data_IF_469481409547
#
_entry.id   IF_469481409547
#
_cell.length_a   1.000
_cell.length_b   1.000
_cell.length_c   1.000
_cell.angle_alpha   90.00
_cell.angle_beta   90.00
_cell.angle_gamma   90.00
#
_symmetry.space_group_name_H-M   'P 1'
#
loop_
_entity.id
_entity.type
_entity.pdbx_description
1 polymer ?
#
# COMPACT_ATOMS: atom_id res chain seq x y z
N UNK A 1 -21.34 -10.94 -4.66
CA UNK A 1 -19.86 -10.09 -3.86
C UNK A 1 -19.12 -9.70 -5.14
N UNK A 2 -18.85 -8.46 -5.09
CA UNK A 2 -17.42 -7.97 -5.63
C UNK A 2 -16.36 -8.43 -5.30
N UNK A 3 -15.55 -8.77 -6.40
CA UNK A 3 -14.12 -9.85 -6.20
C UNK A 3 -12.97 -8.95 -5.13
N UNK A 4 -12.74 -9.50 -4.17
CA UNK A 4 -11.96 -9.08 -2.87
C UNK A 4 -10.72 -7.94 -3.99
N UNK A 5 -10.37 -8.19 -4.66
CA UNK A 5 -9.10 -7.69 -5.62
C UNK A 5 -9.52 -6.71 -6.47
N UNK A 6 -11.26 -6.33 -6.69
CA UNK A 6 -11.50 -4.97 -7.76
C UNK A 6 -11.36 -3.97 -7.05
N UNK A 7 -10.67 -3.07 -7.39
CA UNK A 7 -10.17 -1.96 -7.28
C UNK A 7 -11.26 -0.67 -7.00
N UNK A 8 -11.22 -0.39 -6.19
CA UNK A 8 -12.68 0.78 -5.25
C UNK A 8 -13.04 1.93 -6.23
N UNK A 9 -11.89 2.41 -7.11
CA UNK A 9 -11.55 3.63 -8.26
C UNK A 9 -12.49 3.28 -9.51
N UNK A 10 -12.02 2.36 -9.69
CA UNK A 10 -12.19 1.68 -11.45
C UNK A 10 -13.18 0.41 -11.51
N UNK A 11 -12.72 -0.32 -10.70
CA UNK A 11 -14.15 -1.53 -10.69
C UNK A 11 -13.77 -2.71 -11.45
N UNK A 12 -11.85 -2.43 -11.57
CA UNK A 12 -11.05 -3.59 -12.29
C UNK A 12 -10.72 -4.67 -11.14
N UNK A 13 -10.18 -5.99 -11.26
CA UNK A 13 -9.63 -6.64 -10.43
C UNK A 13 -8.80 -7.26 -11.17
N UNK A 14 -7.48 -6.85 -10.34
CA UNK A 14 -5.74 -7.03 -11.15
C UNK A 14 -5.00 -7.92 -9.91
N UNK A 15 -3.83 -8.39 -10.47
CA UNK A 15 -3.16 -9.58 -9.11
C UNK A 15 -2.69 -8.25 -8.19
N UNK A 16 -2.16 -8.69 -6.87
CA UNK A 16 -1.96 -7.42 -5.82
C UNK A 16 -0.43 -7.94 -5.94
N UNK A 17 0.22 -6.97 -6.48
CA UNK A 17 1.73 -6.19 -6.85
C UNK A 17 1.86 -5.33 -5.47
N UNK A 18 2.50 -5.45 -4.37
CA UNK A 18 2.94 -4.38 -3.20
C UNK A 18 3.80 -3.13 -3.93
N UNK A 19 3.31 -1.93 -3.13
CA UNK A 19 3.91 -0.89 -3.77
C UNK A 19 3.50 -0.43 -5.40
N UNK A 20 2.82 -1.09 -5.99
CA UNK A 20 1.56 -0.73 -6.90
C UNK A 20 0.02 -0.98 -7.08
N UNK A 21 -0.22 -1.44 -6.02
CA UNK A 21 -1.46 -1.54 -5.07
C UNK A 21 -1.46 -2.23 -3.71
N UNK A 22 -2.65 -1.47 -3.13
CA UNK A 22 -2.42 -1.90 -1.79
C UNK A 22 -4.44 -1.97 -0.98
N UNK A 23 -4.68 -3.00 -0.22
CA UNK A 23 -5.92 -2.98 0.39
C UNK A 23 -6.19 -2.13 1.56
N UNK A 24 -6.79 -1.29 1.60
CA UNK A 24 -7.58 -0.99 2.77
C UNK A 24 -8.44 -1.45 3.84
N UNK A 25 -7.82 -1.65 4.33
CA UNK A 25 -9.24 -2.35 5.26
C UNK A 25 -9.90 -1.72 6.18
N UNK A 26 -11.59 -1.80 5.73
CA UNK A 26 -12.52 -1.02 6.29
C UNK A 26 -12.52 -0.91 7.79
N UNK A 27 -12.08 -1.73 8.78
CA UNK A 27 -12.14 -1.30 10.04
C UNK A 27 -10.91 -0.02 10.52
N UNK A 28 -10.09 0.65 9.69
CA UNK A 28 -9.73 1.87 9.28
C UNK A 28 -10.55 3.43 10.04
N UNK A 29 -11.90 2.86 9.01
CA UNK A 29 -12.83 4.23 8.84
C UNK A 29 -12.39 5.23 7.47
N UNK A 30 -11.21 4.59 6.91
CA UNK A 30 -11.55 5.84 5.81
C UNK A 30 -11.92 6.23 5.29
N UNK A 31 -13.13 7.20 5.33
CA UNK A 31 -14.18 7.68 4.05
C UNK A 31 -13.95 7.19 3.17
N UNK A 32 -14.79 6.73 1.98
CA UNK A 32 -14.29 6.42 0.23
C UNK A 32 -15.02 7.97 -0.64
N UNK A 33 -14.17 8.43 -0.46
CA UNK A 33 -14.61 9.71 -1.46
C UNK A 33 -15.03 9.37 -3.16
N UNK A 34 -14.53 8.11 -3.72
CA UNK A 34 -15.66 7.42 -4.87
C UNK A 34 -16.70 7.02 -4.53
N UNK A 35 -17.07 7.06 -3.67
CA UNK A 35 -19.15 6.04 -3.22
C UNK A 35 -19.63 7.46 -3.60
N UNK A 36 -20.75 6.77 -4.51
CA UNK A 36 -22.43 7.74 -4.21
C UNK A 36 -22.82 7.87 -3.35
N UNK A 37 -22.60 7.21 -2.15
CA UNK A 37 -23.35 6.98 -0.78
C UNK A 37 -22.63 7.11 0.08
N UNK A 38 -22.62 7.76 1.16
CA UNK A 38 -21.13 7.75 2.57
C UNK A 38 -21.03 6.21 2.92
N UNK A 39 -19.52 5.67 2.75
CA UNK A 39 -19.41 4.76 2.94
C UNK A 39 -18.14 4.66 3.62
N UNK A 40 -17.32 3.94 4.18
CA UNK A 40 -15.66 3.37 4.62
C UNK A 40 -14.86 2.56 3.53
N UNK A 41 -14.22 3.23 3.29
CA UNK A 41 -13.28 1.87 2.40
C UNK A 41 -12.71 1.09 2.90
N UNK A 42 -13.39 -0.37 2.06
CA UNK A 42 -12.48 -1.27 2.31
C UNK A 42 -12.57 -2.34 1.18
N UNK A 43 -11.12 -2.48 0.88
CA UNK A 43 -10.54 -3.19 -0.28
C UNK A 43 -9.50 -2.50 -0.60
N UNK A 44 -8.92 -2.93 -2.30
CA UNK A 44 -8.12 -2.95 -2.89
C UNK A 44 -8.37 -1.39 -3.67
N UNK A 45 -7.03 -0.59 -4.17
CA UNK A 45 -6.65 0.64 -4.53
C UNK A 45 -5.41 0.19 -5.51
N UNK A 46 -5.25 0.50 -6.87
CA UNK A 46 -4.69 0.59 -7.60
C UNK A 46 -3.99 2.18 -7.34
N UNK A 47 -2.43 2.52 -7.44
CA UNK A 47 -2.18 3.18 -6.77
C UNK A 47 -1.90 4.18 -8.43
N UNK A 48 -1.76 3.70 -9.66
CA UNK A 48 -2.00 4.30 -10.91
C UNK A 48 -4.04 5.48 -10.66
N UNK A 49 -4.55 4.23 -10.30
CA UNK A 49 -6.13 5.07 -10.22
C UNK A 49 -6.24 5.97 -9.27
N UNK A 50 -5.42 5.93 -7.78
CA UNK A 50 -5.04 7.10 -7.07
C UNK A 50 -4.29 8.27 -7.87
N UNK A 51 -2.87 8.10 -8.92
CA UNK A 51 -2.65 8.98 -8.96
C UNK A 51 -2.96 10.05 -10.14
N UNK A 52 -4.30 9.04 -10.78
CA UNK A 52 -5.11 9.87 -11.67
C UNK A 52 -6.51 10.65 -11.38
N UNK A 53 -6.57 10.40 -9.94
CA UNK A 53 -8.38 10.49 -9.38
C UNK A 53 -7.87 12.04 -8.94
N UNK A 54 -9.37 12.81 -9.37
CA UNK A 54 -9.54 14.15 -8.71
C UNK A 54 -9.97 14.09 -7.24
N UNK A 55 -10.27 13.05 -6.52
CA UNK A 55 -10.22 12.82 -4.78
C UNK A 55 -9.17 12.80 -4.53
N UNK A 56 -8.03 12.34 -5.04
CA UNK A 56 -7.02 12.23 -4.67
C UNK A 56 -6.67 13.21 -3.55
N UNK A 57 -6.64 14.78 -3.15
CA UNK A 57 -6.51 15.54 -2.24
C UNK A 57 -7.35 15.14 -0.88
N UNK A 58 -8.76 15.04 -1.20
CA UNK A 58 -9.46 14.15 -0.08
C UNK A 58 -9.15 12.92 0.46
N UNK A 59 -8.53 12.17 -0.51
CA UNK A 59 -8.06 10.39 -0.07
C UNK A 59 -6.71 10.77 0.86
N UNK A 60 -5.82 11.81 0.49
CA UNK A 60 -4.88 12.27 1.20
C UNK A 60 -4.89 12.85 2.82
N UNK A 61 -5.91 13.60 2.83
CA UNK A 61 -6.56 13.98 3.85
C UNK A 61 -6.97 13.02 4.95
N UNK A 62 -7.47 12.60 4.54
CA UNK A 62 -8.18 11.13 5.39
C UNK A 62 -6.94 10.45 5.93
N UNK A 63 -6.48 9.89 4.67
CA UNK A 63 -5.60 8.87 4.94
C UNK A 63 -4.99 9.31 6.42
N UNK A 64 -3.90 10.51 5.83
CA UNK A 64 -2.75 10.96 6.89
C UNK A 64 -3.90 11.30 8.06
N UNK A 65 -4.51 11.77 8.24
CA UNK A 65 -5.18 11.93 9.33
C UNK A 65 -5.65 10.60 10.30
N UNK A 66 -5.50 9.36 9.40
CA UNK A 66 -5.87 8.41 10.08
C UNK A 66 -4.35 7.48 10.41
N UNK A 67 -3.53 7.81 10.07
CA UNK A 67 -2.31 7.70 10.68
C UNK A 67 -1.55 8.08 11.06
N UNK A 68 -2.04 9.74 11.66
CA UNK A 68 -1.56 10.19 13.05
C UNK A 68 -2.78 9.86 13.82
N UNK A 69 -3.89 9.68 14.14
CA UNK A 69 -4.85 9.32 14.82
C UNK A 69 -4.26 8.42 15.68
N UNK A 70 -4.64 7.72 17.05
CA UNK A 70 -3.97 6.94 18.04
C UNK A 70 -5.77 6.49 18.19
N UNK A 71 -6.45 6.94 18.99
CA UNK A 71 -7.97 6.38 19.42
C UNK A 71 -8.68 8.11 18.86
N UNK A 72 -9.57 7.81 17.80
CA UNK A 72 -10.30 9.34 17.47
C UNK A 72 -12.05 9.00 17.70
N UNK A 73 -12.73 9.71 18.11
CA UNK A 73 -14.29 9.27 17.75
C UNK A 73 -14.26 10.00 15.94
N UNK A 74 -14.96 9.60 15.64
CA UNK A 74 -15.56 9.84 14.20
C UNK A 74 -17.09 10.02 13.82
N UNK A 75 -17.54 11.03 13.40
CA UNK A 75 -19.09 11.03 13.31
C UNK A 75 -19.68 9.66 12.05
N UNK A 76 -20.52 9.01 12.84
CA UNK A 76 -21.10 8.16 11.78
C UNK A 76 -22.00 8.34 10.22
N UNK A 77 -21.70 7.42 9.64
CA UNK A 77 -21.72 8.04 8.41
C UNK A 77 -23.25 8.55 7.78
N UNK A 78 -24.10 8.20 8.90
CA UNK A 78 -25.92 8.65 8.63
C UNK A 78 -26.36 9.78 10.01
N UNK A 79 -24.91 10.02 10.46
CA UNK A 79 -24.90 11.37 11.91
C UNK A 79 -25.77 10.46 13.30
N UNK A 80 -25.81 9.43 13.41
CA UNK A 80 -25.82 8.62 14.11
C UNK A 80 -25.01 8.93 15.53
N UNK A 81 -25.68 8.34 16.59
CA UNK A 81 -25.46 8.43 18.11
C UNK A 81 -25.23 7.41 18.62
N UNK A 82 -23.87 6.39 19.05
CA UNK A 82 -22.64 7.43 19.64
C UNK A 82 -22.18 7.11 18.12
N UNK A 83 -20.70 8.13 18.22
CA UNK A 83 -19.77 8.17 16.99
C UNK A 83 -19.27 6.95 17.24
N UNK A 84 -18.24 6.69 16.00
CA UNK A 84 -17.78 5.41 15.84
C UNK A 84 -16.20 5.66 16.16
N UNK A 85 -15.04 4.89 17.17
CA UNK A 85 -14.04 5.05 17.23
C UNK A 85 -13.20 4.36 15.76
N UNK A 86 -12.36 5.27 15.85
CA UNK A 86 -11.09 4.88 14.89
C UNK A 86 -9.90 4.67 15.27
N UNK A 87 -9.51 3.45 14.59
CA UNK A 87 -8.26 3.33 15.09
C UNK A 87 -7.14 3.97 14.28
N UNK A 88 -6.39 4.42 14.64
CA UNK A 88 -5.51 4.98 13.81
C UNK A 88 -4.05 4.27 14.22
N UNK A 89 -2.83 4.65 13.70
CA UNK A 89 -1.80 4.09 13.67
C UNK A 89 -0.31 5.03 14.85
N UNK A 90 -1.15 5.89 15.14
CA UNK A 90 -0.27 6.87 15.90
C UNK A 90 1.06 7.27 15.54
N UNK A 91 1.15 7.42 14.51
CA UNK A 91 2.40 7.93 13.88
C UNK A 91 2.94 9.37 13.95
N UNK A 92 3.94 9.74 13.88
CA UNK A 92 4.47 11.54 13.77
C UNK A 92 4.86 11.68 12.36
N UNK A 93 4.19 12.71 11.81
CA UNK A 93 4.72 13.88 11.01
C UNK A 93 6.04 14.08 11.18
N UNK A 94 7.29 13.69 10.38
CA UNK A 94 8.60 14.10 10.57
C UNK A 94 8.88 14.45 9.48
N UNK A 95 8.25 14.63 7.99
CA UNK A 95 8.67 15.28 6.92
C UNK A 95 7.08 16.11 6.61
N UNK A 96 7.31 16.97 5.46
CA UNK A 96 5.88 17.74 4.63
C UNK A 96 7.08 18.48 3.75
N UNK A 97 6.78 17.45 2.10
CA UNK A 97 7.33 18.40 0.95
C UNK A 97 6.07 18.60 0.07
N UNK A 98 6.71 18.69 -1.00
CA UNK A 98 5.51 18.65 -1.87
C UNK A 98 4.80 17.95 -2.72
N UNK A 99 5.69 16.65 -2.87
CA UNK A 99 5.43 15.51 -3.50
C UNK A 99 4.60 14.64 -2.54
N UNK A 100 5.27 14.82 -1.13
CA UNK A 100 4.72 13.76 -0.10
C UNK A 100 4.91 14.03 1.35
N UNK A 101 4.55 13.40 2.50
CA UNK A 101 4.27 13.47 3.55
C UNK A 101 5.45 12.05 4.20
N UNK A 102 6.18 12.52 5.03
CA UNK A 102 6.80 11.03 6.02
C UNK A 102 6.24 11.35 7.13
N UNK A 103 5.69 10.24 7.74
CA UNK A 103 5.09 9.55 9.07
C UNK A 103 5.98 8.25 9.84
N UNK A 104 6.24 8.71 10.97
CA UNK A 104 7.18 7.77 11.81
C UNK A 104 6.44 7.13 13.01
N UNK A 105 6.51 5.59 12.92
CA UNK A 105 6.15 5.13 14.35
C UNK A 105 6.67 5.64 15.52
N UNK A 106 6.01 5.57 16.73
CA UNK A 106 6.84 6.19 18.03
C UNK A 106 7.36 4.90 18.77
N UNK A 107 7.27 3.84 17.94
CA UNK A 107 7.10 2.47 19.52
C UNK A 107 7.77 1.07 18.32
N UNK A 108 7.95 1.24 16.84
CA UNK A 108 8.26 0.55 15.93
C UNK A 108 9.28 1.36 15.09
N UNK A 109 10.01 0.83 14.30
CA UNK A 109 11.50 1.16 13.01
C UNK A 109 10.61 0.67 12.08
N UNK A 110 9.51 1.99 12.20
CA UNK A 110 8.55 1.89 10.59
C UNK A 110 8.07 3.37 10.28
N UNK A 111 8.61 3.29 8.96
CA UNK A 111 7.61 4.70 8.14
C UNK A 111 6.63 4.77 7.34
N UNK A 112 5.91 5.62 7.14
CA UNK A 112 4.91 5.79 5.89
C UNK A 112 5.25 6.69 5.45
N UNK A 113 5.80 6.37 3.68
CA UNK A 113 5.60 7.94 2.81
C UNK A 113 4.36 7.93 2.46
N UNK A 114 3.66 8.76 2.08
CA UNK A 114 2.46 9.24 1.61
C UNK A 114 2.21 9.87 0.39
N UNK A 115 2.05 10.14 -1.12
CA UNK A 115 2.04 11.16 -2.20
C UNK A 115 1.09 11.72 -1.76
N UNK A 116 1.31 13.28 -2.15
CA UNK A 116 0.05 13.88 -2.07
C UNK A 116 -1.26 13.80 -3.04
N UNK A 117 -0.32 12.97 -4.15
CA UNK A 117 -1.54 12.00 -5.09
C UNK A 117 -2.22 10.81 -4.48
N UNK A 118 -2.18 10.39 -3.26
CA UNK A 118 -2.88 9.34 -2.66
C UNK A 118 -1.81 7.84 -2.23
N UNK A 119 -1.00 7.66 -3.48
CA UNK A 119 -0.35 5.95 -2.92
C UNK A 119 0.82 6.52 -1.86
N UNK A 120 0.68 5.45 -0.93
CA UNK A 120 1.35 5.18 0.16
C UNK A 120 2.60 4.11 0.03
N UNK A 121 3.84 4.45 0.73
CA UNK A 121 4.64 3.01 1.13
C UNK A 121 5.41 2.96 2.27
N UNK A 122 4.72 1.42 2.81
CA UNK A 122 5.97 1.23 3.96
C UNK A 122 7.09 1.16 3.99
N UNK A 123 7.69 1.36 5.22
CA UNK A 123 9.49 1.33 5.35
C UNK A 123 9.14 1.02 6.40
N UNK A 124 10.67 -0.14 6.57
CA UNK A 124 11.27 -0.85 7.93
C UNK A 124 12.69 0.17 7.70
N UNK A 125 13.61 -0.30 8.93
CA UNK A 125 14.78 0.50 9.25
C UNK A 125 15.55 -0.34 8.10
N UNK A 126 15.55 -1.74 7.41
CA UNK A 126 16.22 -2.34 6.80
C UNK A 126 16.20 -1.20 5.08
N UNK A 127 15.07 -0.98 4.90
CA UNK A 127 14.61 0.31 3.95
C UNK A 127 14.99 1.52 4.00
N UNK A 128 15.50 2.19 5.39
CA UNK A 128 16.00 3.52 5.71
C UNK A 128 17.38 3.25 5.44
N UNK A 129 18.11 1.76 5.81
CA UNK A 129 19.49 1.45 5.63
C UNK A 129 19.53 1.94 3.84
N UNK A 130 18.91 0.88 3.15
CA UNK A 130 19.06 0.75 1.85
C UNK A 130 19.39 2.50 1.34
N UNK A 131 17.83 2.93 1.76
CA UNK A 131 17.80 4.73 1.50
C UNK A 131 19.53 5.14 1.64
N UNK A 132 19.81 5.10 2.69
CA UNK A 132 21.04 5.99 3.00
C UNK A 132 22.20 5.46 2.20
N UNK A 133 22.30 4.04 1.94
CA UNK A 133 23.04 3.28 0.94
C UNK A 133 23.49 4.26 -0.31
N UNK A 134 22.15 4.77 -1.06
CA UNK A 134 21.94 5.23 -2.52
C UNK A 134 21.13 3.98 -3.02
N UNK A 135 20.53 3.26 -2.41
CA UNK A 135 19.84 1.66 -2.81
C UNK A 135 18.52 2.32 -2.52
N UNK A 136 17.84 1.77 -3.79
CA UNK A 136 16.29 1.56 -4.04
C UNK A 136 15.63 0.65 -2.92
N UNK A 137 14.85 0.81 -2.07
CA UNK A 137 14.33 -0.09 -1.19
C UNK A 137 13.16 -1.33 -2.14
N UNK A 138 13.17 -2.10 -1.83
CA UNK A 138 11.63 -2.86 -2.24
C UNK A 138 10.93 -3.32 -1.43
N UNK A 139 9.16 -3.48 -1.83
CA UNK A 139 8.49 -3.72 -1.26
C UNK A 139 8.56 -5.61 -1.05
N UNK A 140 8.22 -5.62 0.47
CA UNK A 140 8.50 -7.26 1.00
C UNK A 140 8.30 -8.52 0.06
N UNK A 141 9.08 -9.41 -0.32
CA UNK A 141 8.17 -10.48 -0.98
C UNK A 141 7.61 -11.36 -0.37
N UNK A 142 6.48 -11.68 0.19
CA UNK A 142 5.55 -12.55 0.49
C UNK A 142 4.79 -13.06 -0.44
N UNK A 143 4.26 -14.17 -0.28
CA UNK A 143 2.98 -15.53 -0.82
C UNK A 143 1.92 -14.50 -0.81
N UNK A 144 1.94 -13.99 -2.16
CA UNK A 144 0.07 -13.45 -2.38
C UNK A 144 -0.44 -14.45 -3.09
N UNK A 145 -1.59 -14.80 -2.53
CA UNK A 145 -2.94 -15.37 -3.05
C UNK A 145 -3.72 -14.83 -3.96
N UNK A 146 -4.01 -14.86 -5.15
CA UNK A 146 -4.85 -14.38 -6.27
C UNK A 146 -5.32 -15.47 -7.08
N UNK A 147 -6.81 -15.26 -7.05
CA UNK A 147 -8.06 -16.08 -7.79
C UNK A 147 -8.85 -15.15 -9.31
N UNK A 148 -7.60 -16.17 -10.20
CA UNK A 148 -8.18 -15.71 -11.41
C UNK A 148 -9.30 -15.63 -11.75
N UNK A 149 -9.54 -14.89 -13.04
CA UNK A 149 -11.26 -14.59 -13.16
C UNK A 149 -10.81 -15.30 -14.53
N UNK A 150 -9.89 -16.38 -15.19
CA UNK A 150 -10.09 -17.42 -16.18
C UNK A 150 -9.19 -18.59 -15.69
N UNK A 151 -9.46 -19.24 -16.02
CA UNK A 151 -8.07 -20.71 -16.20
C UNK A 151 -7.16 -20.33 -17.59
N UNK A 152 -6.04 -20.15 -17.10
CA UNK A 152 -5.06 -20.30 -17.94
C UNK A 152 -4.58 -21.42 -18.24
N UNK A 153 -4.92 -22.81 -17.74
CA UNK A 153 -4.48 -24.01 -17.72
C UNK A 153 -2.85 -24.25 -16.84
N UNK A 154 -2.64 -25.36 -17.09
CA UNK A 154 -1.09 -25.58 -16.23
C UNK A 154 0.05 -24.29 -16.62
N UNK A 155 -0.19 -24.11 -17.88
CA UNK A 155 1.01 -23.02 -18.36
C UNK A 155 1.41 -21.63 -17.60
N UNK A 156 0.45 -21.70 -16.98
CA UNK A 156 0.55 -20.12 -16.04
C UNK A 156 1.78 -20.41 -14.66
N UNK A 157 1.97 -21.65 -14.68
CA UNK A 157 3.42 -21.67 -13.76
C UNK A 157 4.65 -21.32 -14.15
N UNK A 158 4.62 -20.88 -15.58
CA UNK A 158 5.83 -20.22 -16.28
C UNK A 158 5.43 -19.22 -16.84
N UNK A 159 4.90 -18.80 -16.41
CA UNK A 159 4.20 -17.26 -16.96
C UNK A 159 5.12 -16.10 -15.95
N UNK A 160 5.85 -14.98 -16.96
CA UNK A 160 6.23 -13.82 -16.30
C UNK A 160 5.31 -13.08 -15.85
N UNK A 161 5.72 -12.03 -15.09
CA UNK A 161 4.64 -11.14 -14.66
C UNK A 161 3.74 -10.36 -15.71
N UNK A 162 4.79 -9.52 -16.47
CA UNK A 162 3.86 -8.72 -17.84
C UNK A 162 2.85 -9.92 -18.76
N UNK A 163 3.37 -10.78 -18.95
CA UNK A 163 2.43 -12.58 -19.09
C UNK A 163 1.21 -12.80 -18.74
N UNK A 164 1.11 -12.46 -17.71
CA UNK A 164 0.20 -12.35 -16.37
C UNK A 164 -0.73 -11.22 -16.96
N UNK A 165 -0.34 -10.05 -17.03
CA UNK A 165 -1.00 -8.91 -16.57
C UNK A 165 -1.84 -8.63 -17.72
N UNK A 166 -0.93 -9.60 -19.13
CA UNK A 166 -1.50 -8.74 -20.29
C UNK A 166 -2.55 -10.16 -20.96
N UNK A 167 -2.61 -11.01 -20.17
CA UNK A 167 -3.52 -11.90 -20.09
C UNK A 167 -4.66 -12.24 -19.40
N UNK A 168 -4.64 -10.96 -18.47
CA UNK A 168 -5.26 -10.78 -17.84
C UNK A 168 -6.71 -9.05 -18.76
N UNK A 169 -5.39 -8.49 -19.22
CA UNK A 169 -6.26 -7.23 -19.63
C UNK A 169 -5.66 -6.01 -18.98
N UNK A 170 -5.10 -6.14 -17.68
CA UNK A 170 -4.42 -5.29 -16.80
C UNK A 170 -3.62 -4.58 -16.97
N UNK A 171 -2.55 -4.65 -17.74
CA UNK A 171 -1.21 -3.67 -17.70
C UNK A 171 -1.57 -2.28 -17.25
N UNK A 172 -2.24 -1.93 -17.74
CA UNK A 172 -2.97 -0.07 -17.57
C UNK A 172 -2.72 0.13 -16.09
N UNK A 173 -3.01 -0.97 -15.78
CA UNK A 173 -3.21 -0.92 -14.01
C UNK A 173 -1.81 -0.61 -13.01
N UNK A 174 -0.71 -0.73 -13.64
CA UNK A 174 0.75 -0.64 -13.14
C UNK A 174 1.32 0.04 -13.78
N UNK A 175 2.18 1.02 -12.46
CA UNK A 175 2.75 2.14 -13.42
C UNK A 175 3.60 1.85 -14.64
N UNK A 176 4.19 2.54 -15.68
CA UNK A 176 4.10 2.19 -16.93
C UNK A 176 5.50 1.26 -16.89
N UNK A 177 5.70 0.35 -18.13
CA UNK A 177 6.34 -0.78 -18.23
C UNK A 177 7.77 -0.77 -17.44
N UNK A 178 8.56 0.74 -17.57
CA UNK A 178 9.37 0.44 -16.87
C UNK A 178 9.56 0.41 -15.31
N UNK A 179 8.64 0.33 -15.11
CA UNK A 179 8.04 0.18 -13.09
C UNK A 179 8.09 -1.40 -13.11
N UNK A 180 7.70 -2.02 -14.21
CA UNK A 180 7.49 -3.83 -13.53
C UNK A 180 8.99 -3.91 -14.23
N UNK A 181 9.55 -3.69 -14.86
CA UNK A 181 11.52 -4.48 -15.35
C UNK A 181 11.81 -4.99 -13.79
N UNK A 182 11.38 -4.03 -13.12
CA UNK A 182 12.27 -3.96 -11.66
C UNK A 182 11.87 -5.20 -10.72
N UNK A 183 10.36 -5.94 -11.45
CA UNK A 183 9.40 -6.27 -10.30
C UNK A 183 9.88 -7.77 -10.09
N UNK A 184 10.54 -8.77 -8.87
CA UNK A 184 10.59 -9.79 -9.08
C UNK A 184 9.73 -10.57 -8.49
N UNK A 185 9.45 -11.88 -10.43
CA UNK A 185 8.29 -12.47 -10.02
C UNK A 185 8.67 -13.61 -9.94
N UNK A 186 7.70 -14.93 -9.32
CA UNK A 186 8.00 -15.88 -9.04
C UNK A 186 6.65 -16.77 -9.11
N UNK A 187 5.85 -17.75 -10.08
CA UNK A 187 4.99 -18.62 -9.26
C UNK A 187 5.00 -19.62 -8.45
N UNK A 188 4.75 -19.84 -7.12
CA UNK A 188 4.55 -20.87 -6.58
C UNK A 188 4.14 -21.56 -6.64
N UNK A 189 2.92 -21.47 -6.49
CA UNK A 189 1.79 -23.12 -6.84
C UNK A 189 0.73 -22.51 -7.68
N UNK A 190 0.39 -23.42 -8.79
CA UNK A 190 -1.16 -23.13 -9.00
C UNK A 190 -2.22 -23.95 -9.09
N UNK A 191 -3.61 -23.56 -8.53
CA UNK A 191 -5.09 -24.78 -8.19
C UNK A 191 -5.84 -24.54 -9.43
N UNK A 192 -5.16 -25.59 -10.42
CA UNK A 192 -6.95 -25.43 -10.96
C UNK A 192 -8.22 -25.46 -10.93
N UNK A 193 -8.68 -26.18 -10.04
CA UNK A 193 -10.16 -26.36 -9.87
C UNK A 193 -10.41 -24.77 -8.94
N UNK A 194 -9.99 -23.92 -8.35
CA UNK A 194 -10.79 -22.62 -7.66
C UNK A 194 -9.54 -21.35 -8.86
N UNK A 195 -8.60 -21.46 -9.99
CA UNK A 195 -8.38 -20.74 -10.44
C UNK A 195 -6.81 -19.76 -9.10
N UNK A 196 -6.60 -20.53 -8.32
CA UNK A 196 -5.88 -20.01 -7.13
C UNK A 196 -4.60 -20.25 -7.74
N UNK A 197 -3.51 -18.92 -7.70
CA UNK A 197 -2.40 -18.43 -8.30
C UNK A 197 -1.75 -18.13 -6.97
N UNK A 198 -1.19 -18.55 -6.74
CA UNK A 198 -0.02 -18.11 -5.36
C UNK A 198 1.79 -17.42 -6.16
N UNK A 199 1.99 -16.61 -5.51
CA UNK A 199 2.87 -15.96 -6.86
C UNK A 199 3.98 -15.67 -5.40
N UNK A 200 5.00 -14.73 -5.67
CA UNK A 200 5.92 -13.91 -4.27
C UNK A 200 6.23 -13.26 -5.91
N UNK A 201 5.90 -11.56 -5.01
CA UNK A 201 6.20 -10.15 -6.18
C UNK A 201 7.71 -9.53 -5.14
N UNK A 202 8.00 -8.59 -5.63
CA UNK A 202 8.85 -7.73 -5.11
C UNK A 202 9.28 -6.66 -5.91
N UNK A 203 8.48 -5.08 -6.09
CA UNK A 203 8.75 -4.38 -6.82
C UNK A 203 9.57 -3.44 -5.66
N UNK A 204 10.12 -2.58 -6.91
CA UNK A 204 11.36 -1.82 -6.32
C UNK A 204 9.68 0.20 -5.92
N UNK A 205 10.17 0.25 -4.71
CA UNK A 205 8.78 1.35 -4.02
C UNK A 205 9.53 2.88 -4.70
N UNK A 206 8.17 3.38 -5.71
CA UNK A 206 8.69 4.08 -6.20
C UNK A 206 8.79 5.79 -5.28
N UNK A 207 9.74 5.63 -4.75
CA UNK A 207 9.71 6.37 -3.22
C UNK A 207 10.11 8.28 -3.98
N UNK A 208 9.37 9.43 -3.99
CA UNK A 208 9.52 10.57 -4.53
C UNK A 208 11.29 11.07 -3.85
N UNK A 209 11.78 11.70 -4.95
CA UNK A 209 12.82 12.34 -4.89
C UNK A 209 13.43 13.11 -3.54
N UNK A 210 12.65 14.03 -3.11
CA UNK A 210 12.32 14.76 -1.49
C UNK A 210 12.20 13.99 -0.39
N UNK A 211 11.39 12.93 -0.50
CA UNK A 211 11.21 11.86 0.99
C UNK A 211 12.62 10.86 0.62
N UNK A 212 13.75 10.56 -0.59
CA UNK A 212 14.32 9.87 -0.39
C UNK A 212 15.71 10.47 -0.11
N UNK A 213 15.76 12.08 -0.02
CA UNK A 213 17.26 12.78 0.33
C UNK A 213 16.64 13.17 1.86
N UNK A 214 15.83 12.89 2.33
CA UNK A 214 14.80 13.59 3.77
C UNK A 214 15.41 11.93 4.45
N UNK A 215 15.15 11.07 4.05
CA UNK A 215 15.08 10.10 4.82
C UNK A 215 16.75 10.00 4.58
N UNK A 216 17.41 9.80 3.66
CA UNK A 216 18.77 9.28 3.81
C UNK A 216 19.66 10.34 4.74
N UNK A 217 19.41 11.57 5.19
CA UNK A 217 19.83 12.46 6.26
C UNK A 217 19.30 11.79 7.14
N UNK A 218 17.76 11.64 7.70
CA UNK A 218 17.15 11.17 8.72
C UNK A 218 18.28 9.78 9.35
N UNK A 219 19.12 8.81 8.33
CA UNK A 219 19.30 7.33 8.81
C UNK A 219 20.51 8.05 9.56
N UNK A 220 21.05 9.19 9.31
CA UNK A 220 22.49 9.66 10.37
C UNK A 220 21.93 9.42 11.59
N UNK A 221 21.27 10.14 11.64
CA UNK A 221 20.59 10.81 13.40
C UNK A 221 20.10 9.70 14.20
N UNK A 222 19.30 8.82 13.30
CA UNK A 222 18.14 7.86 13.55
C UNK A 222 18.83 6.39 14.64
N UNK A 223 18.04 6.20 16.03
CA UNK A 223 18.66 5.19 17.01
C UNK A 223 17.12 4.50 16.63
N UNK A 224 17.43 3.12 16.42
CA UNK A 224 16.50 2.68 16.56
C UNK A 224 15.86 1.93 17.89
N UNK A 225 14.12 1.64 17.31
CA UNK A 225 13.65 1.59 18.96
C UNK A 225 14.32 -0.05 19.16
N UNK A 226 14.85 0.26 20.65
CA UNK A 226 14.91 -1.22 21.60
C UNK A 226 14.03 -1.30 22.45
N UNK A 227 13.66 -2.47 22.23
CA UNK A 227 12.75 -2.50 23.53
C UNK A 227 13.86 -3.67 24.96
N UNK A 228 14.60 -2.05 25.18
CA UNK A 228 15.10 -3.08 26.80
C UNK A 228 14.15 -3.57 27.39
N UNK A 229 14.60 -4.71 28.33
CA UNK A 229 13.26 -5.46 28.52
C UNK A 229 12.93 -4.80 29.81
N UNK A 230 11.84 -4.28 30.25
CA UNK A 230 11.20 -3.96 31.67
C UNK A 230 11.11 -4.80 32.59
N UNK A 231 12.34 -5.69 32.81
CA UNK A 231 12.67 -5.93 33.49
C UNK A 231 13.19 -5.54 35.13
N UNK A 232 12.92 -4.89 35.75
CA UNK A 232 12.37 -4.81 37.37
C UNK A 232 11.84 -3.28 37.48
N UNK A 233 10.30 -3.75 37.62
CA UNK A 233 10.04 -2.60 38.86
C UNK A 233 8.87 -3.72 39.55
#
# INVERSE_FOLDING_TARGET
MPDINECQICGTTAPPVPGQCEEVTGYRLIRNPWSREPSFLDGNLHFSCLEESDESAEFFDEFTRMLQAGHEEIESLDGSLPPLTRMGLGMTQIFAGSECCIFQSGVSDRWMVVKRTGPWFHLRHADLLAIASGTSPKSPAAVIPYRLPIDPGSEVGEWSLPELLAALGVEDRYAATANLEGVEYEVVDYYPPKHLLEYVAAAPLPIPDEARAFLASHAETYTPVSFEDEQDS
#
